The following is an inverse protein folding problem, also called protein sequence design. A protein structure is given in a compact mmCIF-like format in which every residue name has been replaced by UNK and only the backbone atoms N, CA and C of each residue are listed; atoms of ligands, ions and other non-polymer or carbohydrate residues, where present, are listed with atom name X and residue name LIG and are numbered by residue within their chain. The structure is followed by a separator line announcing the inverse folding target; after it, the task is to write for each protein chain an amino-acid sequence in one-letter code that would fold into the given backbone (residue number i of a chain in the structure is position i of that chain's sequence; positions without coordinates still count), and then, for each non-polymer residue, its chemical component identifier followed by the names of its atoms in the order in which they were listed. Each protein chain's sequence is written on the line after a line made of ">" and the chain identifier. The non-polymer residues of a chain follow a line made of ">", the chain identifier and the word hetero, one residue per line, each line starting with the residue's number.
data_IF_213169652831
#
_entry.id   IF_213169652831
#
_cell.length_a   1.000
_cell.length_b   1.000
_cell.length_c   1.000
_cell.angle_alpha   90.00
_cell.angle_beta   90.00
_cell.angle_gamma   90.00
#
_symmetry.space_group_name_H-M   'P 1'
#
loop_
_entity.id
_entity.type
_entity.pdbx_description
1 polymer ?
#
# COMPACT_ATOMS: atom_id res chain seq x y z
N UNK A 1 -6.95 3.24 18.72
CA UNK A 1 -5.45 3.21 17.81
C UNK A 1 -4.88 4.68 18.21
N UNK A 2 -3.93 5.11 18.76
CA UNK A 2 -3.07 6.33 18.86
C UNK A 2 -3.10 6.69 17.49
N UNK A 3 -3.21 8.01 17.25
CA UNK A 3 -2.58 8.89 15.72
C UNK A 3 -1.50 8.54 15.35
N UNK A 4 -0.43 8.47 15.79
CA UNK A 4 0.68 7.64 15.48
C UNK A 4 1.18 6.32 14.95
N UNK A 5 0.44 5.18 15.58
CA UNK A 5 0.21 4.03 15.42
C UNK A 5 -0.68 3.83 14.09
N UNK A 6 -1.93 4.32 13.70
CA UNK A 6 -2.32 4.60 12.82
C UNK A 6 -1.39 4.79 11.31
N UNK A 7 -0.72 5.65 11.84
CA UNK A 7 0.26 6.54 10.56
C UNK A 7 1.13 5.46 9.88
N UNK A 8 2.01 4.30 10.82
CA UNK A 8 2.76 3.41 10.96
C UNK A 8 2.03 2.38 10.05
N UNK A 9 0.66 2.21 10.31
CA UNK A 9 -0.22 1.14 9.20
C UNK A 9 -0.65 1.67 8.34
N UNK A 10 -1.07 2.72 8.14
CA UNK A 10 -1.30 3.24 7.01
C UNK A 10 0.01 3.66 5.87
N UNK A 11 0.93 3.64 6.67
CA UNK A 11 2.01 3.58 5.41
C UNK A 11 2.47 2.19 5.01
N UNK A 12 2.57 1.25 6.22
CA UNK A 12 2.20 -0.51 5.69
C UNK A 12 1.29 -0.65 4.68
N UNK A 13 0.02 -0.30 4.88
CA UNK A 13 -1.11 -0.77 3.84
C UNK A 13 -0.74 0.02 2.40
N UNK A 14 -0.19 1.23 2.64
CA UNK A 14 0.22 1.99 1.06
C UNK A 14 1.20 1.10 0.26
N UNK A 15 2.47 0.40 0.76
CA UNK A 15 3.09 -0.59 0.31
C UNK A 15 2.80 -1.87 -0.08
N UNK A 16 1.39 -2.21 0.74
CA UNK A 16 0.60 -3.50 0.40
C UNK A 16 -0.30 -3.19 -0.83
N UNK A 17 -0.06 -2.15 -1.08
CA UNK A 17 -1.34 -1.71 -2.38
C UNK A 17 -0.58 -1.18 -3.40
N UNK A 18 0.95 -1.06 -3.52
CA UNK A 18 1.83 -0.90 -4.53
C UNK A 18 1.98 -2.32 -4.73
N UNK A 19 3.04 -3.06 -4.12
CA UNK A 19 2.81 -4.63 -4.41
C UNK A 19 2.01 -5.09 -5.04
N UNK A 20 0.55 -5.35 -4.75
CA UNK A 20 -0.94 -5.79 -5.08
C UNK A 20 -0.49 -5.31 -6.50
N UNK A 21 -0.81 -4.06 -7.08
CA UNK A 21 -0.96 -3.13 -8.08
C UNK A 21 -0.10 -3.60 -9.09
N UNK A 22 1.12 -4.13 -8.44
CA UNK A 22 2.75 -4.07 -9.24
C UNK A 22 2.35 -5.67 -9.98
N UNK A 23 1.32 -6.42 -9.90
CA UNK A 23 1.23 -7.90 -10.06
C UNK A 23 0.21 -7.98 -11.32
N UNK A 24 -0.94 -7.25 -10.73
CA UNK A 24 -2.23 -6.80 -11.46
C UNK A 24 -3.04 -5.79 -10.89
N UNK A 25 -3.82 -5.51 -11.66
CA UNK A 25 -4.68 -4.09 -11.43
C UNK A 25 -5.36 -4.12 -10.42
N UNK A 26 -5.80 -3.25 -9.71
CA UNK A 26 -6.24 -3.68 -8.15
C UNK A 26 -7.49 -3.10 -8.22
N UNK A 27 -8.68 -3.47 -7.77
CA UNK A 27 -10.36 -3.17 -7.65
C UNK A 27 -10.26 -2.75 -6.02
N UNK A 28 -11.02 -1.65 -5.55
CA UNK A 28 -10.77 -1.48 -4.36
C UNK A 28 -11.76 -2.14 -3.19
N UNK A 29 -12.49 -2.96 -3.59
CA UNK A 29 -13.31 -4.18 -2.77
C UNK A 29 -12.39 -5.51 -2.83
N UNK A 30 -11.74 -5.13 -3.37
CA UNK A 30 -10.87 -6.64 -3.64
C UNK A 30 -9.92 -6.61 -2.52
N UNK A 31 -8.77 -5.65 -2.63
CA UNK A 31 -7.87 -4.99 -1.80
C UNK A 31 -8.13 -4.77 -0.95
N UNK A 32 -9.45 -4.42 -0.15
CA UNK A 32 -9.66 -4.49 1.14
C UNK A 32 -10.04 -5.69 1.73
N UNK A 33 -10.42 -6.99 1.13
CA UNK A 33 -10.60 -8.05 1.57
C UNK A 33 -9.33 -8.69 1.66
N UNK A 34 -8.08 -8.41 0.41
CA UNK A 34 -6.72 -8.54 0.71
C UNK A 34 -5.81 -8.06 2.19
N UNK A 35 -6.07 -6.92 2.60
CA UNK A 35 -5.59 -6.24 3.40
C UNK A 35 -6.32 -6.69 4.78
N UNK A 36 -7.69 -6.93 4.34
CA UNK A 36 -7.89 -7.83 5.69
C UNK A 36 -7.08 -9.04 6.22
N UNK A 37 -7.00 -10.15 5.15
CA UNK A 37 -6.30 -11.23 5.00
C UNK A 37 -4.73 -10.90 6.20
N UNK A 38 -4.56 -9.64 5.70
CA UNK A 38 -3.39 -9.14 6.47
C UNK A 38 -3.45 -8.61 8.12
N UNK A 39 -4.88 -8.47 8.31
CA UNK A 39 -5.23 -7.87 9.98
C UNK A 39 -5.83 -6.75 9.59
N UNK A 40 -5.61 -6.08 8.53
CA UNK A 40 -5.97 -4.72 8.51
C UNK A 40 -7.30 -4.51 8.27
N UNK A 41 -7.99 -3.75 8.99
CA UNK A 41 -9.62 -3.57 9.38
C UNK A 41 -10.07 -1.77 8.83
N UNK A 42 -10.29 -1.65 7.73
CA UNK A 42 -10.06 -0.51 6.99
C UNK A 42 -11.17 -0.71 6.14
N UNK A 43 -11.88 0.43 6.11
CA UNK A 43 -13.62 0.28 5.30
C UNK A 43 -13.26 1.29 4.15
N UNK A 44 -14.08 1.43 3.16
CA UNK A 44 -14.01 2.56 2.24
C UNK A 44 -13.71 3.89 2.58
N UNK A 45 -14.17 4.36 3.38
CA UNK A 45 -13.85 5.75 4.14
C UNK A 45 -12.36 5.60 4.34
N UNK A 46 -11.75 4.79 4.42
CA UNK A 46 -10.03 5.02 4.53
C UNK A 46 -9.14 4.48 3.33
N UNK A 47 -9.59 3.53 2.57
CA UNK A 47 -9.49 2.99 1.44
C UNK A 47 -8.67 3.97 0.14
N UNK A 48 -10.32 4.41 -0.23
CA UNK A 48 -10.47 5.36 -1.20
C UNK A 48 -9.71 6.34 -1.17
N UNK A 49 -9.80 6.87 -0.47
CA UNK A 49 -9.02 8.53 -0.26
C UNK A 49 -7.24 8.09 -0.08
N UNK A 50 -6.56 7.09 0.27
CA UNK A 50 -5.58 6.59 0.29
C UNK A 50 -5.31 6.42 -1.14
N UNK A 51 -6.01 5.31 -1.83
CA UNK A 51 -5.87 4.81 -3.29
C UNK A 51 -5.80 6.49 -4.36
N UNK A 52 -6.78 7.65 -3.67
CA UNK A 52 -6.56 9.13 -4.24
C UNK A 52 -5.50 9.01 -4.29
N UNK A 53 -5.11 9.23 -2.96
CA UNK A 53 -3.54 10.10 -2.49
C UNK A 53 -2.48 9.55 -3.37
N UNK A 54 -2.25 8.26 -3.48
CA UNK A 54 -1.23 7.33 -4.42
C UNK A 54 -1.86 7.48 -6.13
N UNK A 55 -2.94 7.85 -6.42
CA UNK A 55 -3.29 8.67 -7.81
C UNK A 55 -2.34 9.81 -7.80
N UNK A 56 -2.84 10.74 -6.88
CA UNK A 56 -2.14 12.07 -7.11
C UNK A 56 -0.73 12.14 -7.28
N UNK A 57 -0.17 11.51 -6.41
CA UNK A 57 1.05 11.55 -6.21
C UNK A 57 1.76 10.82 -7.46
N UNK A 58 0.82 10.27 -8.05
CA UNK A 58 1.82 9.72 -10.01
C UNK A 58 2.28 7.97 -9.22
N UNK A 59 1.78 7.63 -8.46
CA UNK A 59 1.95 6.41 -8.33
C UNK A 59 1.23 4.92 -8.31
N UNK A 60 -0.72 5.49 -8.88
CA UNK A 60 -1.18 4.64 -9.32
C UNK A 60 -2.11 5.48 -10.62
N UNK A 61 -2.59 5.07 -11.49
CA UNK A 61 -3.37 5.40 -12.09
C UNK A 61 -4.76 4.47 -12.25
N UNK A 62 -5.75 5.34 -12.17
CA UNK A 62 -7.09 4.85 -12.08
C UNK A 62 -8.10 4.44 -13.64
N UNK A 63 -8.60 3.94 -13.91
CA UNK A 63 -9.46 4.12 -14.80
C UNK A 63 -11.28 3.09 -14.90
N UNK A 64 -12.22 3.70 -15.77
CA UNK A 64 -13.40 2.93 -14.91
C UNK A 64 -13.51 1.50 -15.75
N UNK A 65 -13.69 0.31 -15.54
CA UNK A 65 -14.04 -0.59 -16.70
C UNK A 65 -15.27 -0.99 -16.03
N UNK A 66 -16.03 -1.62 -17.57
CA UNK A 66 -17.26 -2.20 -17.48
C UNK A 66 -17.54 -3.97 -17.39
N UNK A 67 -17.84 -4.28 -16.57
CA UNK A 67 -18.09 -5.47 -16.42
C UNK A 67 -19.15 -6.22 -15.65
N UNK A 68 -19.78 -6.83 -16.85
CA UNK A 68 -21.33 -7.22 -16.18
C UNK A 68 -22.41 -6.42 -15.95
N UNK A 69 -22.42 -5.19 -16.59
CA UNK A 69 -23.11 -4.40 -16.46
C UNK A 69 -22.75 -2.91 -15.42
N UNK A 70 -21.34 -3.64 -14.69
CA UNK A 70 -21.52 -2.33 -13.87
C UNK A 70 -20.06 -1.67 -13.69
N UNK A 71 -20.09 -0.46 -13.25
CA UNK A 71 -18.81 0.14 -14.29
C UNK A 71 -17.74 0.36 -12.56
N UNK A 72 -16.87 -0.27 -12.66
CA UNK A 72 -16.02 -0.36 -11.56
C UNK A 72 -14.21 0.47 -11.55
N UNK A 73 -14.03 1.17 -10.47
CA UNK A 73 -12.33 1.71 -11.02
C UNK A 73 -11.60 0.84 -10.63
N UNK A 74 -10.86 0.81 -11.45
CA UNK A 74 -9.34 -0.44 -11.24
C UNK A 74 -8.23 0.72 -11.15
N UNK A 75 -7.24 0.16 -10.65
CA UNK A 75 -6.21 0.84 -10.38
C UNK A 75 -5.18 0.16 -10.76
N UNK A 76 -4.02 0.76 -11.54
CA UNK A 76 -2.89 0.36 -12.25
C UNK A 76 -1.61 0.98 -11.68
N UNK A 77 -0.18 0.44 -11.42
CA UNK A 77 1.23 1.18 -10.56
C UNK A 77 1.21 2.22 -12.39
N UNK A 78 1.70 2.87 -12.04
CA UNK A 78 2.58 3.36 -13.10
C UNK A 78 4.30 3.38 -13.24
N UNK A 79 4.87 3.59 -14.01
CA UNK A 79 6.09 3.66 -13.81
C UNK A 79 6.82 4.25 -12.68
N UNK A 80 6.50 5.34 -12.29
CA UNK A 80 7.00 6.10 -11.63
C UNK A 80 6.61 5.49 -10.07
N UNK A 81 5.20 4.45 -9.92
CA UNK A 81 4.81 3.78 -8.87
C UNK A 81 6.23 2.85 -8.49
N UNK A 82 6.41 2.34 -9.73
CA UNK A 82 6.90 0.99 -9.59
C UNK A 82 8.82 1.72 -9.59
N UNK A 83 9.34 2.66 -9.62
CA UNK A 83 10.22 3.45 -8.98
C UNK A 83 10.45 3.33 -7.72
N UNK A 84 8.89 3.79 -7.46
CA UNK A 84 8.67 4.55 -5.75
C UNK A 84 8.53 2.95 -4.74
N UNK A 85 8.42 2.00 -5.58
CA UNK A 85 8.36 0.76 -4.79
C UNK A 85 9.44 -0.02 -5.00
N UNK A 86 10.30 0.00 -5.90
CA UNK A 86 11.42 -0.51 -5.55
C UNK A 86 12.27 -0.30 -4.38
N UNK A 87 12.65 1.16 -4.52
CA UNK A 87 13.39 2.23 -3.85
C UNK A 87 12.52 1.71 -2.16
N UNK A 88 11.83 1.21 -1.68
CA UNK A 88 10.60 1.24 -0.47
C UNK A 88 11.27 -0.49 -0.50
N UNK A 89 10.96 -0.63 -1.13
CA UNK A 89 11.76 -2.43 -0.95
C UNK A 89 13.08 -2.80 -0.50
N UNK A 90 13.81 -1.91 -1.20
CA UNK A 90 15.23 -2.06 -0.17
C UNK A 90 15.15 -1.35 0.81
N UNK A 91 14.60 -0.42 1.35
CA UNK A 91 14.47 -0.23 2.81
C UNK A 91 13.41 -1.01 3.25
N UNK A 92 12.42 -1.58 3.01
CA UNK A 92 11.67 -2.63 4.17
C UNK A 92 12.75 -3.84 4.51
N UNK A 93 13.81 -4.38 3.40
CA UNK A 93 14.59 -5.11 3.57
C UNK A 93 15.33 -5.11 4.64
N UNK A 94 16.04 -3.75 4.40
CA UNK A 94 16.78 -3.71 5.18
C UNK A 94 16.28 -3.62 6.31
N UNK A 95 15.08 -2.55 7.11
CA UNK A 95 14.48 -2.41 7.77
C UNK A 95 14.21 -3.69 8.78
N UNK A 96 13.65 -4.98 7.88
CA UNK A 96 13.57 -6.29 8.44
C UNK A 96 14.85 -6.90 9.05
N UNK A 97 15.58 -6.91 8.24
CA UNK A 97 17.37 -7.25 8.97
C UNK A 97 17.85 -6.95 10.13
N UNK A 98 17.07 -5.34 10.30
CA UNK A 98 17.96 -4.73 11.45
C UNK A 98 16.22 -4.88 12.82
N UNK A 99 15.33 -5.49 12.11
CA UNK A 99 14.46 -5.64 12.96
C UNK A 99 15.12 -7.17 13.99
N UNK A 100 15.57 -8.32 13.27
CA UNK A 100 15.91 -9.74 13.73
C UNK A 100 17.32 -9.52 13.64
N UNK A 101 18.63 -8.25 14.09
CA UNK A 101 19.19 -8.71 14.23
C UNK A 101 19.27 -8.58 16.11
N UNK A 102 19.63 -9.47 16.64
CA UNK A 102 20.12 -9.77 17.95
C UNK A 102 20.66 -8.67 18.53
N UNK A 103 21.42 -7.48 18.55
CA UNK A 103 22.10 -6.61 18.95
C UNK A 103 22.13 -5.91 17.80
N UNK A 104 20.98 -4.99 17.53
CA UNK A 104 20.70 -3.30 16.51
C UNK A 104 22.31 -2.44 17.62
N UNK A 105 22.38 -1.57 17.04
CA UNK A 105 23.35 -0.54 17.06
C UNK A 105 23.02 0.24 18.39
N UNK A 106 23.15 0.84 19.33
CA UNK A 106 22.85 1.47 20.14
C UNK A 106 22.78 2.78 19.88
N UNK A 107 21.52 3.78 20.05
CA UNK A 107 21.41 5.44 19.67
C UNK A 107 21.08 6.06 20.87
N UNK A 108 20.79 5.72 22.11
CA UNK A 108 20.89 6.30 23.29
C UNK A 108 21.70 7.42 23.95
N UNK A 109 23.14 7.60 23.00
CA UNK A 109 23.65 8.63 23.16
C UNK A 109 23.38 10.03 23.27
#
# INVERSE_FOLDING_TARGET
>A
MLKQQRELYFGLIRIHVLVHASHEPIFGLAMMEELRHHGYRIGPGTLYPLLHGLERSGMLKSSLKVSAGRKRRVYKITNGGKKALAKVTEKVDELHHELHEEHPRALGR
#
